data_IF_085409116317
#
_entry.id   IF_085409116317
#
_cell.length_a   1.000
_cell.length_b   1.000
_cell.length_c   1.000
_cell.angle_alpha   90.00
_cell.angle_beta   90.00
_cell.angle_gamma   90.00
#
_symmetry.space_group_name_H-M   'P 1'
#
loop_
_entity.id
_entity.type
_entity.pdbx_description
1 polymer ?
#
# COMPACT_ATOMS: atom_id res chain seq x y z
N UNK A 1 -30.00 -10.95 13.96
CA UNK A 1 -30.17 -10.15 14.82
C UNK A 1 -29.26 -10.31 15.97
N UNK A 2 -27.87 -10.10 15.21
CA UNK A 2 -27.22 -8.97 15.51
C UNK A 2 -26.42 -8.82 16.80
N UNK A 3 -25.30 -9.74 17.24
CA UNK A 3 -24.95 -9.40 18.75
C UNK A 3 -23.87 -7.65 18.40
N UNK A 4 -23.40 -7.82 17.44
CA UNK A 4 -22.61 -6.50 16.86
C UNK A 4 -23.76 -5.08 17.06
N UNK A 5 -24.76 -5.25 17.69
CA UNK A 5 -25.63 -3.87 17.80
C UNK A 5 -25.91 -4.11 19.69
N UNK A 6 -25.62 -4.63 20.26
CA UNK A 6 -25.47 -4.45 21.56
C UNK A 6 -24.59 -4.57 22.21
N UNK A 7 -23.01 -4.73 21.87
CA UNK A 7 -21.86 -4.22 22.30
C UNK A 7 -21.60 -2.81 22.11
N UNK A 8 -21.92 -2.43 20.93
CA UNK A 8 -21.76 -0.52 20.52
C UNK A 8 -22.89 0.04 21.40
N UNK A 9 -23.76 -0.88 21.41
CA UNK A 9 -24.54 0.21 22.27
C UNK A 9 -24.77 0.19 23.89
N UNK A 10 -23.97 -0.93 24.41
CA UNK A 10 -23.61 -1.16 25.80
C UNK A 10 -22.13 -0.41 25.75
N UNK A 11 -21.71 -0.01 24.78
CA UNK A 11 -20.33 0.93 24.99
C UNK A 11 -20.33 2.21 24.91
N UNK A 12 -21.59 2.81 24.07
CA UNK A 12 -22.39 3.68 24.02
C UNK A 12 -23.45 4.27 25.35
N UNK A 13 -23.58 3.28 26.03
CA UNK A 13 -24.72 3.64 27.15
C UNK A 13 -23.61 3.80 28.49
N UNK A 14 -22.65 2.99 29.03
CA UNK A 14 -21.28 3.60 29.41
C UNK A 14 -20.71 4.88 29.43
N UNK A 15 -20.89 5.19 28.44
CA UNK A 15 -20.15 6.45 27.80
C UNK A 15 -21.10 7.88 28.12
N UNK A 16 -22.40 7.64 28.08
CA UNK A 16 -23.16 8.73 28.36
C UNK A 16 -23.84 8.43 29.97
N UNK A 17 -23.60 7.21 30.74
CA UNK A 17 -23.67 6.97 32.26
C UNK A 17 -22.22 7.76 32.69
N UNK A 18 -21.57 7.40 32.22
CA UNK A 18 -20.48 8.33 32.51
C UNK A 18 -19.90 9.66 32.70
N UNK A 19 -20.80 10.56 31.30
CA UNK A 19 -21.52 12.03 31.74
C UNK A 19 -22.10 12.57 32.24
N UNK A 20 -22.92 11.70 33.50
CA UNK A 20 -24.10 11.93 34.01
C UNK A 20 -23.55 12.49 35.59
N UNK A 21 -22.48 10.99 35.72
CA UNK A 21 -21.81 11.23 37.14
C UNK A 21 -20.91 12.34 37.17
N UNK A 22 -20.92 13.40 36.38
CA UNK A 22 -19.86 14.53 36.18
C UNK A 22 -18.35 13.93 36.13
N UNK A 23 -18.04 12.61 35.70
CA UNK A 23 -16.42 12.52 35.89
C UNK A 23 -16.19 13.24 34.14
N UNK A 24 -15.87 13.91 34.50
CA UNK A 24 -15.01 14.22 33.11
C UNK A 24 -14.10 13.17 32.32
N UNK A 25 -14.37 12.24 31.82
CA UNK A 25 -13.73 11.08 31.32
C UNK A 25 -12.96 11.88 29.74
N UNK A 26 -12.22 13.24 30.16
CA UNK A 26 -11.16 13.34 29.14
C UNK A 26 -9.90 12.80 29.64
N UNK A 27 -9.86 11.61 29.77
CA UNK A 27 -8.62 10.77 29.74
C UNK A 27 -8.41 10.02 28.06
N UNK A 28 -7.58 11.92 27.70
CA UNK A 28 -7.18 12.06 26.48
C UNK A 28 -6.39 10.69 25.88
N UNK A 29 -6.68 10.27 24.59
CA UNK A 29 -6.40 9.32 24.00
C UNK A 29 -5.36 9.83 23.05
N UNK A 30 -4.46 10.07 23.29
CA UNK A 30 -3.37 10.63 21.86
C UNK A 30 -2.56 9.40 21.69
N UNK A 31 -2.99 9.39 20.18
CA UNK A 31 -1.83 8.40 19.55
C UNK A 31 -0.38 9.13 19.45
N UNK A 32 0.30 8.51 19.14
CA UNK A 32 1.92 9.14 19.50
C UNK A 32 2.51 8.65 18.09
N UNK A 33 3.31 9.48 17.22
CA UNK A 33 3.85 8.68 16.35
C UNK A 33 5.39 8.93 16.04
N UNK A 34 5.91 7.84 16.21
CA UNK A 34 6.98 7.11 17.13
C UNK A 34 7.95 6.19 15.42
N UNK A 35 8.87 7.80 14.92
CA UNK A 35 9.51 7.58 13.56
C UNK A 35 8.97 6.60 12.20
N UNK A 36 9.88 6.90 11.27
CA UNK A 36 9.36 6.11 9.75
C UNK A 36 8.68 5.21 9.63
N UNK A 37 8.07 4.24 10.49
CA UNK A 37 7.81 2.98 10.54
C UNK A 37 6.10 3.82 10.60
N UNK A 38 5.31 4.27 9.57
CA UNK A 38 3.88 4.34 9.35
C UNK A 38 3.55 2.95 10.43
N UNK A 39 2.82 3.24 11.31
CA UNK A 39 1.62 1.98 11.81
C UNK A 39 2.05 1.20 13.67
N UNK A 40 2.56 2.02 13.95
CA UNK A 40 2.52 1.82 15.76
C UNK A 40 1.72 2.66 16.18
N UNK A 41 0.37 2.41 16.59
CA UNK A 41 -0.43 2.67 17.70
C UNK A 41 -0.24 1.79 18.67
N UNK A 42 0.45 2.95 19.98
CA UNK A 42 0.27 2.45 21.23
C UNK A 42 -0.72 2.86 21.68
N UNK A 43 -1.67 2.11 22.55
CA UNK A 43 -3.22 2.24 23.57
C UNK A 43 -2.27 2.33 24.70
N UNK A 44 -2.33 3.09 25.46
CA UNK A 44 -1.77 2.87 26.57
C UNK A 44 -3.23 3.12 27.73
N UNK A 45 -3.78 1.73 28.18
CA UNK A 45 -4.93 1.96 29.42
C UNK A 45 -3.71 1.51 30.70
N UNK A 46 -4.09 1.81 31.71
CA UNK A 46 -3.47 1.99 33.34
C UNK A 46 -3.72 0.31 33.63
N UNK A 47 -5.08 -0.42 33.64
CA UNK A 47 -5.09 -1.64 33.91
C UNK A 47 -5.69 -2.67 33.15
N UNK A 48 -5.40 -3.30 32.88
CA UNK A 48 -5.61 -5.23 32.55
C UNK A 48 -4.27 -5.24 31.13
N UNK A 49 -3.30 -6.45 31.43
CA UNK A 49 -2.50 -6.36 30.25
C UNK A 49 -3.50 -7.25 28.80
N UNK A 50 -3.63 -7.09 28.06
CA UNK A 50 -3.66 -7.35 26.41
C UNK A 50 -3.20 -7.24 25.58
N UNK A 51 -2.17 -7.94 24.91
CA UNK A 51 -1.30 -7.67 24.10
C UNK A 51 -1.69 -7.85 22.93
N UNK A 52 -2.48 -6.88 22.11
CA UNK A 52 -2.57 -7.39 21.15
C UNK A 52 -1.32 -7.21 19.73
N UNK A 53 -1.32 -8.44 19.30
CA UNK A 53 -0.07 -8.77 18.12
C UNK A 53 -0.64 -7.90 16.77
N UNK A 54 -0.40 -7.30 16.75
CA UNK A 54 -0.35 -6.83 14.91
C UNK A 54 0.27 -7.72 14.58
N UNK A 55 -0.18 -8.30 13.88
CA UNK A 55 0.76 -9.66 12.52
C UNK A 55 1.43 -8.79 11.56
N UNK A 56 2.77 -8.42 11.78
CA UNK A 56 3.81 -7.86 11.61
C UNK A 56 3.84 -8.57 10.46
N UNK A 57 3.29 -8.22 8.96
CA UNK A 57 2.91 -8.48 7.67
C UNK A 57 4.53 -8.08 7.26
N UNK A 58 5.83 -9.17 7.65
CA UNK A 58 7.08 -9.00 7.22
C UNK A 58 7.05 -8.56 5.74
N UNK A 59 7.24 -7.18 5.18
CA UNK A 59 7.10 -6.59 3.56
C UNK A 59 8.43 -6.97 3.32
N UNK A 60 8.55 -7.69 2.19
CA UNK A 60 9.55 -8.42 1.69
C UNK A 60 10.03 -7.56 -0.02
N UNK A 61 11.11 -6.66 0.31
CA UNK A 61 11.79 -6.20 -0.84
C UNK A 61 12.73 -6.74 -1.24
N UNK A 62 13.21 -8.35 -1.14
CA UNK A 62 13.71 -9.07 -1.82
C UNK A 62 13.30 -10.45 -1.88
N UNK A 63 13.04 -11.69 -2.13
CA UNK A 63 12.72 -13.16 -2.02
C UNK A 63 13.14 -13.66 -3.66
N UNK A 64 12.84 -15.13 -2.90
CA UNK A 64 13.81 -16.48 -3.48
C UNK A 64 13.17 -16.60 -5.24
N UNK A 65 11.66 -15.61 -5.27
CA UNK A 65 10.76 -16.15 -5.99
C UNK A 65 10.38 -14.28 -6.22
N UNK A 66 10.21 -13.68 -7.41
CA UNK A 66 9.54 -11.94 -7.49
C UNK A 66 8.32 -12.64 -7.70
N UNK A 67 7.57 -11.84 -7.38
CA UNK A 67 5.90 -11.46 -8.11
C UNK A 67 5.93 -11.67 -9.95
N UNK A 68 5.24 -11.72 -10.67
CA UNK A 68 5.58 -12.18 -11.88
C UNK A 68 3.82 -12.00 -12.76
N UNK A 69 3.81 -12.24 -14.06
CA UNK A 69 2.68 -11.74 -14.01
C UNK A 69 2.13 -13.17 -14.08
N UNK A 70 0.62 -13.49 -14.53
CA UNK A 70 -0.01 -14.92 -15.13
C UNK A 70 0.53 -14.76 -16.68
N UNK A 71 0.75 -15.80 -17.08
CA UNK A 71 1.32 -16.27 -18.24
C UNK A 71 2.28 -16.11 -18.48
N UNK A 72 3.74 -15.59 -17.57
CA UNK A 72 4.90 -15.42 -17.49
C UNK A 72 5.80 -17.13 -16.79
N UNK A 73 4.66 -17.65 -15.74
CA UNK A 73 5.05 -18.73 -14.95
C UNK A 73 6.01 -19.71 -15.44
N UNK A 74 5.56 -20.27 -16.57
CA UNK A 74 6.02 -21.67 -17.49
C UNK A 74 7.69 -20.99 -18.21
N UNK A 75 7.52 -19.47 -18.05
CA UNK A 75 8.64 -19.00 -19.34
C UNK A 75 10.48 -19.75 -18.92
N UNK A 76 11.28 -19.41 -19.49
CA UNK A 76 12.38 -19.84 -18.96
C UNK A 76 13.46 -18.81 -18.14
N UNK A 77 12.61 -17.74 -18.33
CA UNK A 77 12.82 -16.59 -17.19
C UNK A 77 11.70 -16.00 -16.99
N UNK A 78 10.72 -16.31 -16.21
CA UNK A 78 9.24 -16.02 -15.51
C UNK A 78 9.47 -14.30 -14.94
N UNK A 79 10.95 -13.97 -14.53
CA UNK A 79 11.26 -12.44 -14.38
C UNK A 79 10.89 -11.57 -14.97
N UNK A 80 12.05 -11.83 -16.33
CA UNK A 80 12.39 -11.32 -17.68
C UNK A 80 10.83 -11.30 -18.23
N UNK A 81 10.00 -12.03 -18.43
CA UNK A 81 8.97 -12.01 -18.99
C UNK A 81 7.67 -11.27 -18.35
N UNK A 82 7.82 -11.07 -16.59
CA UNK A 82 7.04 -10.19 -16.23
C UNK A 82 7.75 -8.40 -16.61
N UNK A 83 8.60 -8.40 -16.45
CA UNK A 83 9.37 -6.87 -16.60
C UNK A 83 8.85 -6.84 -18.33
N UNK A 84 9.60 -7.20 -19.33
CA UNK A 84 9.12 -7.16 -20.39
C UNK A 84 7.40 -6.46 -20.18
N UNK A 85 6.74 -7.90 -20.18
CA UNK A 85 5.28 -7.35 -20.33
C UNK A 85 4.85 -5.99 -19.40
N UNK A 86 5.80 -5.22 -18.14
CA UNK A 86 5.17 -4.30 -17.51
C UNK A 86 5.51 -3.30 -18.48
N UNK A 87 6.53 -3.11 -19.34
CA UNK A 87 7.04 -2.47 -20.20
C UNK A 87 6.38 -2.19 -21.55
N UNK A 88 6.04 -2.94 -21.93
CA UNK A 88 5.20 -2.89 -22.76
C UNK A 88 3.39 -2.54 -22.29
N UNK A 89 2.92 -2.63 -21.06
CA UNK A 89 1.97 -2.21 -20.93
C UNK A 89 2.05 -0.80 -20.32
N UNK A 90 3.04 -0.32 -19.96
CA UNK A 90 3.54 1.01 -19.85
C UNK A 90 3.21 1.62 -21.06
N UNK A 91 4.16 1.34 -22.37
CA UNK A 91 4.14 2.31 -23.61
C UNK A 91 2.89 2.21 -23.73
N UNK A 92 2.07 1.11 -23.54
CA UNK A 92 0.72 1.02 -24.21
C UNK A 92 -0.67 2.08 -23.53
N UNK A 93 -0.63 2.12 -22.39
CA UNK A 93 -1.36 3.11 -21.27
C UNK A 93 -0.96 4.01 -20.66
N UNK A 94 0.26 4.48 -20.73
CA UNK A 94 0.92 5.79 -19.91
C UNK A 94 0.84 7.33 -20.90
N UNK A 95 0.13 7.67 -19.97
CA UNK A 95 -0.41 9.26 -20.88
C UNK A 95 0.74 10.05 -20.39
N UNK A 96 1.51 10.92 -21.29
CA UNK A 96 2.13 12.22 -20.93
C UNK A 96 1.74 13.30 -20.93
N UNK A 97 0.96 13.64 -19.38
CA UNK A 97 0.14 15.23 -19.09
C UNK A 97 0.22 16.37 -19.95
N UNK A 98 -0.39 16.66 -20.60
CA UNK A 98 -0.86 18.62 -21.18
C UNK A 98 -0.24 18.93 -20.35
N UNK A 99 -0.40 19.46 -19.92
CA UNK A 99 0.62 20.44 -18.69
C UNK A 99 2.24 20.07 -18.03
N UNK A 100 2.32 18.85 -18.19
CA UNK A 100 3.74 18.71 -17.97
C UNK A 100 4.47 19.04 -19.31
N UNK A 101 4.01 18.78 -20.64
CA UNK A 101 4.78 18.98 -21.62
C UNK A 101 4.74 20.58 -21.94
N UNK A 102 3.25 20.82 -21.58
CA UNK A 102 3.84 22.56 -21.57
C UNK A 102 4.88 23.12 -20.89
N UNK A 103 4.93 22.80 -19.40
CA UNK A 103 5.76 23.19 -18.53
C UNK A 103 7.04 22.58 -18.96
N UNK A 104 7.37 21.79 -19.97
CA UNK A 104 8.24 20.79 -20.09
C UNK A 104 8.95 20.29 -18.93
N UNK A 105 8.26 19.37 -18.21
CA UNK A 105 8.78 19.01 -16.87
C UNK A 105 8.77 17.54 -17.43
N UNK A 106 10.20 16.91 -17.26
CA UNK A 106 10.27 15.89 -17.40
C UNK A 106 11.37 15.70 -16.24
N UNK A 107 11.65 13.84 -15.75
CA UNK A 107 12.20 12.92 -15.06
C UNK A 107 11.37 12.00 -14.88
N UNK A 108 12.12 11.12 -13.84
CA UNK A 108 12.03 9.85 -13.37
C UNK A 108 10.46 10.18 -12.03
N UNK A 109 9.55 9.16 -12.15
CA UNK A 109 8.28 8.92 -11.18
C UNK A 109 8.75 7.45 -10.76
N UNK A 110 9.69 7.72 -9.31
CA UNK A 110 9.22 6.48 -8.76
C UNK A 110 8.08 6.78 -7.80
N UNK A 111 7.00 4.70 -7.93
CA UNK A 111 6.33 4.83 -7.82
C UNK A 111 6.72 3.28 -6.76
N UNK A 112 6.00 2.97 -5.36
CA UNK A 112 6.18 1.92 -4.97
C UNK A 112 4.67 1.48 -4.40
N UNK A 113 4.59 0.13 -4.58
CA UNK A 113 3.42 -1.02 -4.35
C UNK A 113 3.69 -2.09 -3.87
N UNK A 114 2.68 -2.47 -2.66
CA UNK A 114 2.64 -4.23 -2.84
C UNK A 114 2.41 -5.07 -3.27
N UNK A 115 2.52 -6.06 -3.85
CA UNK A 115 1.95 -7.34 -4.30
C UNK A 115 2.17 -8.24 -3.39
N UNK A 116 0.34 -8.85 -3.06
CA UNK A 116 0.03 -9.12 -1.71
C UNK A 116 -0.26 -10.61 -1.95
N UNK A 117 -0.09 -11.82 -1.07
CA UNK A 117 -0.16 -13.13 -1.30
C UNK A 117 -1.14 -13.59 -2.14
N UNK A 118 -2.47 -12.90 -2.25
CA UNK A 118 -3.37 -13.35 -3.38
C UNK A 118 -3.29 -13.08 -4.86
N UNK A 119 -1.98 -12.20 -5.10
CA UNK A 119 -1.92 -11.49 -6.06
C UNK A 119 -2.03 -10.23 -6.39
N UNK A 120 -3.00 -9.55 -5.67
CA UNK A 120 -3.63 -8.19 -5.45
C UNK A 120 -2.90 -7.10 -5.25
N UNK A 121 -3.09 -5.69 -5.47
CA UNK A 121 -1.94 -4.73 -5.28
C UNK A 121 -2.47 -4.17 -4.20
N UNK A 122 -1.82 -3.38 -3.02
CA UNK A 122 -2.07 -2.61 -2.38
C UNK A 122 -1.05 -2.15 -1.41
N UNK A 123 -1.13 -0.88 -1.30
CA UNK A 123 -0.14 0.22 -0.80
C UNK A 123 0.34 1.36 -2.20
N UNK A 124 0.00 1.32 -2.67
CA UNK A 124 -0.13 2.07 -3.83
C UNK A 124 0.27 3.80 -3.73
N UNK A 125 1.63 4.28 -3.96
CA UNK A 125 2.01 5.27 -3.52
C UNK A 125 3.14 5.40 -3.92
N UNK A 126 3.64 7.16 -4.64
CA UNK A 126 4.32 7.82 -4.95
C UNK A 126 5.44 8.09 -3.98
N UNK A 127 7.18 7.55 -4.52
CA UNK A 127 8.06 7.73 -3.19
C UNK A 127 8.52 9.03 -4.03
N UNK A 128 8.66 9.53 -4.93
CA UNK A 128 9.55 10.50 -5.90
C UNK A 128 8.49 10.48 -6.97
N UNK A 129 8.23 11.43 -7.08
CA UNK A 129 7.27 12.36 -7.96
C UNK A 129 8.42 13.91 -8.75
N UNK A 130 7.44 13.75 -9.98
CA UNK A 130 8.00 14.93 -10.96
C UNK A 130 6.31 16.24 -10.72
N UNK A 131 5.45 16.18 -10.97
CA UNK A 131 4.47 16.59 -11.11
C UNK A 131 4.50 16.90 -12.17
N UNK A 132 3.06 17.71 -12.25
CA UNK A 132 2.45 18.41 -13.33
C UNK A 132 1.32 17.41 -14.18
N UNK A 133 1.14 16.37 -12.99
CA UNK A 133 -0.20 15.48 -13.45
C UNK A 133 1.00 14.16 -13.96
N UNK A 134 2.05 13.53 -13.68
CA UNK A 134 3.08 12.50 -14.24
C UNK A 134 2.35 11.40 -13.14
N UNK A 135 2.59 12.03 -11.61
CA UNK A 135 2.02 11.57 -10.87
C UNK A 135 1.22 10.59 -10.76
N UNK A 136 0.22 11.49 -10.96
CA UNK A 136 -1.38 10.57 -11.27
C UNK A 136 -1.30 10.16 -12.17
N UNK A 137 -0.81 10.10 -13.12
CA UNK A 137 -1.01 9.45 -14.40
C UNK A 137 -0.24 7.40 -14.12
N UNK A 138 0.80 7.71 -13.24
CA UNK A 138 1.52 6.42 -12.69
C UNK A 138 0.64 5.98 -11.59
N UNK A 139 0.00 6.76 -10.53
CA UNK A 139 -0.99 5.59 -9.89
C UNK A 139 -2.06 5.38 -10.55
N UNK A 140 -2.49 5.93 -11.81
CA UNK A 140 -3.57 5.40 -12.59
C UNK A 140 -3.51 4.05 -13.10
N UNK A 141 -2.19 4.00 -13.82
CA UNK A 141 -1.67 3.26 -14.11
C UNK A 141 -1.31 2.21 -13.34
N UNK A 142 -0.65 2.02 -12.30
CA UNK A 142 -0.51 1.04 -11.38
C UNK A 142 -1.74 -0.08 -11.21
N UNK A 143 -2.77 1.09 -10.43
CA UNK A 143 -4.16 0.74 -10.36
C UNK A 143 -4.98 0.14 -11.50
N UNK A 144 -4.29 -0.01 -12.58
CA UNK A 144 -4.86 -0.92 -14.06
C UNK A 144 -4.55 -2.41 -14.43
N UNK A 145 -3.28 -2.27 -13.27
CA UNK A 145 -2.35 -3.26 -14.22
C UNK A 145 -3.33 -4.33 -13.54
N UNK A 146 -2.81 -5.93 -14.34
CA UNK A 146 -3.47 -6.94 -14.03
C UNK A 146 -2.69 -7.71 -12.82
N UNK A 147 -3.69 -8.78 -11.97
CA UNK A 147 -3.81 -9.26 -10.85
C UNK A 147 -1.81 -9.80 -11.46
N UNK A 148 -1.16 -10.09 -10.03
CA UNK A 148 0.18 -10.94 -9.91
C UNK A 148 0.06 -12.70 -10.01
N UNK A 149 0.85 -13.29 -10.33
CA UNK A 149 1.30 -14.14 -9.72
C UNK A 149 2.16 -14.09 -8.51
N UNK A 150 1.65 -14.18 -6.66
CA UNK A 150 2.25 -13.57 -5.88
C UNK A 150 4.02 -14.28 -5.76
N UNK A 151 4.75 -13.48 -4.91
CA UNK A 151 6.73 -14.02 -4.75
C UNK A 151 6.08 -15.14 -3.71
N UNK A 152 7.34 -16.03 -3.76
CA UNK A 152 7.20 -17.07 -2.79
C UNK A 152 9.15 -17.05 -2.18
N UNK A 153 8.94 -17.34 -0.27
CA UNK A 153 9.80 -17.62 0.26
C UNK A 153 9.67 -18.68 0.57
N UNK A 154 10.75 -19.68 0.91
CA UNK A 154 10.71 -20.73 1.53
C UNK A 154 9.70 -21.43 0.98
N UNK A 155 9.43 -21.21 0.19
CA UNK A 155 7.96 -22.36 -0.58
C UNK A 155 6.78 -21.76 -0.09
N UNK A 156 6.51 -20.91 0.60
CA UNK A 156 5.41 -19.36 0.96
C UNK A 156 5.30 -18.46 0.14
N UNK A 157 3.92 -18.30 -0.12
CA UNK A 157 3.22 -17.19 -0.66
C UNK A 157 3.86 -15.96 0.46
N UNK A 158 4.55 -14.85 0.06
CA UNK A 158 5.00 -13.88 0.84
C UNK A 158 4.30 -12.40 0.10
N UNK A 159 4.23 -11.26 1.04
CA UNK A 159 3.74 -10.06 0.37
C UNK A 159 5.02 -9.41 0.17
N UNK A 160 4.74 -8.44 -1.32
CA UNK A 160 6.38 -7.58 -2.00
C UNK A 160 6.01 -6.67 -2.36
N UNK A 161 7.17 -5.37 -1.61
CA UNK A 161 7.40 -4.58 -2.66
C UNK A 161 7.96 -4.27 -3.53
N UNK A 162 6.95 -3.57 -4.60
CA UNK A 162 7.24 -3.40 -5.95
C UNK A 162 8.13 -1.86 -6.20
N UNK A 163 8.76 -1.35 -6.34
CA UNK A 163 9.79 -0.29 -6.95
C UNK A 163 9.09 -0.32 -8.86
N UNK A 164 9.17 0.84 -8.95
CA UNK A 164 8.08 1.00 -10.49
C UNK A 164 9.16 2.76 -10.91
N UNK A 165 10.17 2.40 -11.44
CA UNK A 165 10.45 3.81 -11.83
C UNK A 165 9.93 3.92 -13.46
N UNK A 166 9.01 5.36 -13.60
CA UNK A 166 8.26 5.91 -15.15
C UNK A 166 9.47 7.11 -15.44
N UNK A 167 9.85 7.05 -16.77
CA UNK A 167 10.52 7.66 -17.11
C UNK A 167 9.91 8.76 -18.37
N UNK A 168 9.84 9.78 -18.08
CA UNK A 168 8.82 10.88 -18.49
C UNK A 168 10.23 11.94 -19.62
N UNK A 169 10.16 12.06 -20.49
CA UNK A 169 10.69 12.11 -21.68
C UNK A 169 10.53 13.44 -22.47
N UNK A 170 10.40 14.27 -22.67
CA UNK A 170 9.96 14.62 -24.12
C UNK A 170 11.03 14.65 -25.37
N UNK A 171 10.85 14.28 -26.27
CA UNK A 171 11.46 13.92 -27.67
C UNK A 171 12.06 15.13 -28.00
N UNK A 172 13.33 15.64 -28.31
CA UNK A 172 13.74 16.71 -28.74
C UNK A 172 13.34 16.93 -30.30
#
# INVERSE_FOLDING_TARGET
>A
MNCNKFILVLVYLLVIIGKLIGQSLASVVRPEIIGDHFDTIRYINSNEKEEFHLIKSTLYKRVEKMPVFAGCETDLDPEECSKKRLIDLLYNHIKYPVDAKKQRIQGVVYAKYVVRTDGSLTGIRIERGIGGGCDEEVLQFINQLPRYIPGYQDGKAVPVQVTLPVKFKLMK
#
